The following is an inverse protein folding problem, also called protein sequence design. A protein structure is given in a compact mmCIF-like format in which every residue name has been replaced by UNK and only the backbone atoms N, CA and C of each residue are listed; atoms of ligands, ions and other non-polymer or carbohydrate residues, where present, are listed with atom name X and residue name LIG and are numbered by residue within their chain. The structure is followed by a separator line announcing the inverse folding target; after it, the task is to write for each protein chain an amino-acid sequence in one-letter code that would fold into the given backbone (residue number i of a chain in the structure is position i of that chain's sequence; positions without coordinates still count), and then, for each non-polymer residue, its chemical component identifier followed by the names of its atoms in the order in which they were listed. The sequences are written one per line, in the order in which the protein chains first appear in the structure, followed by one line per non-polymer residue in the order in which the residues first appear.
data_IF_805028032321
#
_entry.id   IF_805028032321
#
_cell.length_a   1.000
_cell.length_b   1.000
_cell.length_c   1.000
_cell.angle_alpha   90.00
_cell.angle_beta   90.00
_cell.angle_gamma   90.00
#
_symmetry.space_group_name_H-M   'P 1'
#
loop_
_entity.id
_entity.type
_entity.pdbx_description
1 polymer ?
#
# COMPACT_ATOMS: atom_id res chain seq x y z
N UNK A 1 -25.98 -38.10 13.68
CA UNK A 1 -25.30 -38.10 12.70
C UNK A 1 -23.86 -37.53 13.12
N UNK A 2 -23.06 -38.33 13.01
CA UNK A 2 -21.78 -38.05 13.78
C UNK A 2 -20.98 -37.03 12.87
N UNK A 3 -20.19 -36.00 13.67
CA UNK A 3 -19.68 -34.69 13.22
C UNK A 3 -18.27 -35.09 12.95
N UNK A 4 -18.22 -34.93 11.30
CA UNK A 4 -16.90 -35.43 10.52
C UNK A 4 -16.05 -34.34 11.67
N UNK A 5 -15.05 -34.29 12.51
CA UNK A 5 -14.21 -33.32 12.72
C UNK A 5 -13.68 -33.43 11.37
N UNK A 6 -13.20 -31.85 10.78
CA UNK A 6 -12.32 -32.14 9.79
C UNK A 6 -11.16 -31.95 10.49
N UNK A 7 -10.50 -32.51 10.10
CA UNK A 7 -8.57 -32.91 9.94
C UNK A 7 -7.60 -31.63 9.46
N UNK A 8 -6.98 -31.05 10.32
CA UNK A 8 -6.30 -30.27 9.21
C UNK A 8 -5.61 -30.98 8.41
N UNK A 9 -5.47 -30.28 7.28
CA UNK A 9 -4.48 -30.81 6.26
C UNK A 9 -3.40 -30.20 6.32
N UNK A 10 -2.03 -30.82 6.36
CA UNK A 10 -0.59 -30.64 6.21
C UNK A 10 0.01 -29.81 5.89
N UNK A 11 -1.38 -28.70 4.90
CA UNK A 11 -0.49 -27.42 4.33
C UNK A 11 -1.08 -26.66 5.24
N UNK A 12 -2.01 -26.24 5.86
CA UNK A 12 -2.02 -25.13 6.58
C UNK A 12 -1.09 -24.93 7.54
N UNK A 13 -0.03 -23.93 7.06
CA UNK A 13 1.17 -23.30 7.85
C UNK A 13 0.33 -22.55 8.96
N UNK A 14 -0.16 -23.22 10.21
CA UNK A 14 -0.40 -22.00 11.36
C UNK A 14 0.57 -21.44 12.13
N UNK A 15 0.87 -20.36 11.59
CA UNK A 15 1.69 -20.03 12.30
C UNK A 15 1.71 -19.87 13.84
N UNK A 16 2.66 -19.92 14.86
CA UNK A 16 2.31 -20.08 16.54
C UNK A 16 1.31 -18.54 16.63
N UNK A 17 0.38 -18.38 17.52
CA UNK A 17 -0.42 -17.46 17.98
C UNK A 17 0.63 -16.62 18.92
N UNK A 18 0.93 -15.20 18.56
CA UNK A 18 2.15 -14.58 18.98
C UNK A 18 1.06 -13.52 19.19
N UNK A 19 1.59 -12.78 20.24
CA UNK A 19 1.26 -11.45 20.99
C UNK A 19 1.52 -9.97 20.00
N UNK A 20 0.98 -9.20 19.60
CA UNK A 20 1.35 -7.93 18.93
C UNK A 20 2.64 -7.18 19.44
N UNK A 21 3.40 -8.18 19.64
CA UNK A 21 4.88 -7.60 20.85
C UNK A 21 6.14 -7.36 19.42
N UNK A 22 5.72 -7.11 18.05
CA UNK A 22 6.71 -6.47 17.16
C UNK A 22 7.40 -5.22 17.52
N UNK A 23 8.61 -5.30 17.26
CA UNK A 23 9.13 -3.74 17.15
C UNK A 23 9.00 -3.24 16.20
N UNK A 24 8.33 -3.89 15.06
CA UNK A 24 8.19 -2.78 14.02
C UNK A 24 7.28 -3.66 12.90
N UNK A 25 6.19 -2.70 12.48
CA UNK A 25 5.52 -3.49 11.34
C UNK A 25 5.89 -4.02 10.47
N UNK A 26 7.22 -3.64 9.90
CA UNK A 26 7.92 -4.96 8.75
C UNK A 26 8.06 -6.68 9.85
N UNK A 27 8.22 -6.15 11.05
CA UNK A 27 8.53 -7.58 11.39
C UNK A 27 7.08 -8.74 11.46
N UNK A 28 6.59 -7.49 11.77
CA UNK A 28 4.79 -8.20 11.95
C UNK A 28 4.34 -8.63 10.50
N UNK A 29 4.74 -7.94 9.46
CA UNK A 29 4.43 -8.17 7.50
C UNK A 29 5.39 -9.55 7.60
N UNK A 30 6.69 -10.05 7.44
CA UNK A 30 7.41 -10.82 7.33
C UNK A 30 7.12 -12.16 8.37
N UNK A 31 6.84 -11.76 9.21
CA UNK A 31 6.10 -12.88 10.34
C UNK A 31 4.61 -13.79 9.58
N UNK A 32 3.84 -12.36 9.42
CA UNK A 32 2.65 -12.71 8.39
C UNK A 32 2.84 -13.53 7.33
N UNK A 33 3.95 -12.85 5.98
CA UNK A 33 4.19 -13.61 5.22
C UNK A 33 4.31 -15.34 5.19
N UNK A 34 4.87 -15.96 6.26
CA UNK A 34 5.56 -17.26 6.21
C UNK A 34 4.01 -17.91 6.53
N UNK A 35 2.78 -17.25 6.81
CA UNK A 35 1.70 -18.34 6.48
C UNK A 35 0.68 -18.16 5.28
N UNK A 36 0.37 -19.12 5.35
CA UNK A 36 -0.90 -19.48 4.15
C UNK A 36 -2.16 -18.46 4.17
N UNK A 37 -2.12 -17.43 5.08
CA UNK A 37 -3.45 -16.40 5.25
C UNK A 37 -2.78 -14.70 4.49
N UNK A 38 -3.76 -14.21 4.14
CA UNK A 38 -3.67 -13.00 3.04
C UNK A 38 -4.88 -12.13 3.60
N UNK A 39 -5.19 -10.84 2.83
CA UNK A 39 -6.05 -9.90 2.49
C UNK A 39 -7.01 -11.03 1.65
N UNK A 40 -8.84 -10.97 1.99
CA UNK A 40 -9.13 -10.63 0.56
C UNK A 40 -10.62 -9.47 0.67
N UNK A 41 -10.17 -9.65 -0.87
CA UNK A 41 -10.85 -8.49 -1.50
C UNK A 41 -12.20 -8.98 -1.95
N UNK A 42 -13.20 -7.91 -1.76
CA UNK A 42 -14.72 -8.05 -2.23
C UNK A 42 -15.42 -7.15 -2.64
N UNK A 43 -16.11 -7.18 -4.01
CA UNK A 43 -16.70 -6.38 -4.45
C UNK A 43 -17.87 -5.96 -3.25
N UNK A 44 -18.78 -4.55 -3.74
CA UNK A 44 -19.82 -4.40 -3.20
C UNK A 44 -20.90 -5.06 -2.95
N UNK A 45 -21.44 -6.76 -3.57
CA UNK A 45 -22.43 -7.55 -3.20
C UNK A 45 -21.35 -8.71 -2.47
N UNK A 46 -20.29 -8.40 -1.74
CA UNK A 46 -19.54 -9.30 -0.79
C UNK A 46 -19.25 -10.81 -2.24
N UNK A 47 -19.03 -10.56 -3.36
CA UNK A 47 -18.22 -11.79 -4.08
C UNK A 47 -17.00 -11.64 -3.87
N UNK A 48 -16.21 -12.56 -3.71
CA UNK A 48 -14.77 -12.50 -3.70
C UNK A 48 -14.00 -12.14 -4.91
N UNK A 49 -13.10 -11.12 -5.30
CA UNK A 49 -12.50 -10.64 -6.57
C UNK A 49 -11.10 -11.04 -6.17
N UNK A 50 -10.38 -11.04 -5.26
CA UNK A 50 -8.94 -11.84 -5.37
C UNK A 50 -8.48 -12.08 -3.88
N UNK A 51 -8.17 -13.08 -3.73
CA UNK A 51 -7.14 -13.47 -2.48
C UNK A 51 -5.94 -13.35 -2.67
N UNK A 52 -4.98 -12.23 -1.81
CA UNK A 52 -3.99 -11.40 -1.70
C UNK A 52 -3.52 -12.15 -0.68
N UNK A 53 -2.30 -13.39 -0.70
CA UNK A 53 -1.82 -13.75 0.28
C UNK A 53 -0.43 -12.88 0.93
N UNK A 54 -0.47 -12.85 2.35
CA UNK A 54 0.55 -12.06 2.90
C UNK A 54 2.52 -12.24 2.17
N UNK A 55 2.04 -13.18 1.88
CA UNK A 55 3.37 -13.80 1.14
C UNK A 55 4.01 -13.15 -0.05
N UNK A 56 2.81 -12.92 -1.08
CA UNK A 56 2.67 -11.86 -1.91
C UNK A 56 3.25 -10.79 -1.62
N UNK A 57 1.98 -10.32 -0.66
CA UNK A 57 1.47 -8.70 -0.32
C UNK A 57 3.44 -8.46 -0.05
N UNK A 58 3.96 -8.69 0.90
CA UNK A 58 5.51 -9.09 1.11
C UNK A 58 6.71 -8.83 -0.34
N UNK A 59 6.50 -9.43 -1.05
CA UNK A 59 7.19 -9.64 -1.92
C UNK A 59 6.90 -8.13 -2.93
N UNK A 60 5.59 -7.80 -3.33
CA UNK A 60 5.06 -6.55 -3.86
C UNK A 60 5.53 -5.69 -3.12
N UNK A 61 5.39 -5.53 -2.07
CA UNK A 61 5.65 -3.95 -1.23
C UNK A 61 7.46 -4.13 -1.61
N UNK A 62 8.16 -5.42 -1.78
CA UNK A 62 9.80 -4.70 -1.73
C UNK A 62 9.75 -4.54 -3.17
N UNK A 63 9.35 -4.70 -4.00
CA UNK A 63 9.56 -4.45 -5.17
C UNK A 63 9.08 -2.97 -5.72
N UNK A 64 7.71 -2.60 -4.94
CA UNK A 64 7.33 -1.39 -4.83
C UNK A 64 8.74 -0.56 -4.19
N UNK A 65 8.91 -0.71 -3.00
CA UNK A 65 10.01 0.32 -2.39
C UNK A 65 11.31 0.01 -3.51
N UNK A 66 11.70 -0.83 -4.04
CA UNK A 66 12.64 -0.71 -4.94
C UNK A 66 12.38 0.12 -5.85
N UNK A 67 11.29 0.35 -6.66
CA UNK A 67 10.94 1.32 -7.05
C UNK A 67 10.90 2.86 -6.98
N UNK A 68 10.26 3.02 -5.59
CA UNK A 68 9.93 4.31 -4.73
C UNK A 68 12.02 4.76 -4.42
N UNK A 69 12.55 3.85 -4.12
CA UNK A 69 14.23 4.57 -4.16
C UNK A 69 14.75 4.28 -5.70
N UNK A 70 14.05 4.06 -6.64
CA UNK A 70 14.92 4.63 -7.77
C UNK A 70 14.30 5.96 -8.61
N UNK A 71 13.03 5.96 -7.38
CA UNK A 71 12.33 7.54 -7.84
C UNK A 71 13.41 8.70 -6.99
N UNK A 72 14.09 8.33 -6.73
CA UNK A 72 14.54 8.72 -5.84
C UNK A 72 14.25 9.61 -3.89
N UNK A 73 13.17 8.31 -4.07
CA UNK A 73 12.68 8.69 -2.86
C UNK A 73 13.67 8.24 -1.57
N UNK A 74 13.63 8.87 -0.12
CA UNK A 74 14.33 8.77 0.81
C UNK A 74 14.11 8.32 1.91
N UNK A 75 14.61 7.63 3.31
CA UNK A 75 13.67 7.60 4.49
C UNK A 75 13.51 9.24 4.66
N UNK A 76 11.88 8.78 5.80
CA UNK A 76 11.26 10.17 5.93
C UNK A 76 10.96 11.03 4.98
N UNK A 77 11.51 10.63 3.87
CA UNK A 77 9.97 11.21 2.90
C UNK A 77 8.79 10.67 2.65
N UNK A 78 7.61 11.85 2.68
CA UNK A 78 6.15 11.50 2.50
C UNK A 78 6.09 10.71 0.94
N UNK A 79 5.31 10.11 1.00
CA UNK A 79 5.15 9.72 -0.44
C UNK A 79 3.27 9.70 -0.07
N UNK A 80 2.34 10.69 -0.86
CA UNK A 80 1.04 10.79 -0.62
C UNK A 80 0.32 9.10 -1.65
N UNK A 81 -0.24 8.40 -1.07
CA UNK A 81 -1.24 7.57 -1.85
C UNK A 81 -2.70 7.58 -1.69
N UNK A 82 -3.44 7.75 -3.02
CA UNK A 82 -4.70 7.72 -2.55
C UNK A 82 -5.32 6.25 -2.09
N UNK A 83 -5.92 6.31 -1.48
CA UNK A 83 -6.48 4.63 -0.71
C UNK A 83 -7.40 4.76 -0.69
N UNK A 84 -7.64 3.69 -2.44
CA UNK A 84 -8.27 2.84 -2.70
C UNK A 84 -8.35 1.36 -1.83
N UNK A 85 -9.89 0.17 -1.60
CA UNK A 85 -9.29 -0.67 -1.12
C UNK A 85 -8.99 -1.42 -2.07
N UNK A 86 -7.69 -1.59 -2.44
CA UNK A 86 -6.63 -2.68 -3.42
C UNK A 86 -5.29 -3.58 -2.51
N UNK A 87 -4.96 -4.28 -3.83
CA UNK A 87 -4.22 -4.61 -3.65
C UNK A 87 -2.58 -3.90 -3.19
N UNK A 88 -2.72 -3.00 -4.59
CA UNK A 88 -1.59 -2.21 -4.55
C UNK A 88 -1.48 -0.99 -3.95
N UNK A 89 -2.54 -0.73 -3.36
CA UNK A 89 -2.68 0.37 -2.13
C UNK A 89 -1.97 -0.84 -1.14
N UNK A 90 -2.67 -1.81 -0.77
CA UNK A 90 -1.56 -2.27 0.42
C UNK A 90 -0.34 -3.04 0.43
N UNK A 91 0.24 -3.02 -0.66
CA UNK A 91 1.27 -3.22 -1.10
C UNK A 91 2.24 -2.01 -1.25
N UNK A 92 2.14 -0.92 -1.77
CA UNK A 92 2.74 0.23 -1.52
C UNK A 92 2.99 0.66 -0.21
N UNK A 93 1.50 1.10 0.33
CA UNK A 93 1.81 1.30 2.19
C UNK A 93 2.75 0.88 2.87
N UNK A 94 2.73 -0.54 2.32
CA UNK A 94 3.67 -1.58 3.17
C UNK A 94 5.59 -1.30 3.07
N UNK A 95 5.07 -0.90 1.24
CA UNK A 95 6.54 -0.45 1.01
C UNK A 95 7.41 1.04 1.40
N UNK A 96 6.03 1.96 2.22
CA UNK A 96 6.79 2.77 2.39
C UNK A 96 7.53 2.73 3.74
N UNK A 97 6.91 1.42 4.38
CA UNK A 97 7.00 1.37 5.70
C UNK A 97 8.60 -0.04 5.51
N UNK A 98 8.71 -0.52 4.50
CA UNK A 98 9.77 -1.23 4.37
C UNK A 98 11.14 -0.68 4.24
N UNK A 99 11.21 0.90 3.71
CA UNK A 99 12.42 2.07 3.26
C UNK A 99 12.08 3.17 4.02
N UNK A 100 11.50 2.57 5.30
CA UNK A 100 11.14 3.77 6.43
C UNK A 100 10.75 5.84 5.73
N UNK A 101 10.25 5.31 4.88
CA UNK A 101 9.33 6.73 4.30
C UNK A 101 7.85 6.96 5.00
N UNK A 102 7.37 7.91 4.25
CA UNK A 102 6.05 8.00 5.36
C UNK A 102 5.06 7.55 4.50
N UNK A 103 4.03 6.81 4.54
CA UNK A 103 2.78 6.95 3.77
C UNK A 103 1.64 7.75 3.94
N UNK A 104 0.91 8.72 2.96
CA UNK A 104 0.06 9.52 3.24
C UNK A 104 -1.13 8.86 2.92
N UNK A 105 -1.44 8.47 3.32
CA UNK A 105 -3.13 7.71 2.47
C UNK A 105 -4.34 9.31 2.66
N UNK A 106 -4.63 8.94 1.41
CA UNK A 106 -5.54 10.37 0.93
C UNK A 106 -6.60 9.79 0.07
N UNK A 107 -8.42 10.19 0.87
CA UNK A 107 -9.27 10.24 0.12
C UNK A 107 -9.22 10.02 -1.11
N UNK A 108 -10.45 8.70 -1.57
CA UNK A 108 -10.85 8.72 -2.78
C UNK A 108 -11.81 10.09 -3.25
N UNK A 109 -12.35 10.22 -4.28
CA UNK A 109 -13.43 11.25 -4.73
C UNK A 109 -14.80 10.88 -4.25
N UNK A 110 -15.02 11.63 -2.90
CA UNK A 110 -17.01 11.48 -2.62
C UNK A 110 -17.68 12.08 -4.09
N UNK A 111 -19.28 10.92 -3.60
CA UNK A 111 -20.19 11.95 -4.58
C UNK A 111 -20.82 13.09 -4.51
N UNK A 112 -19.92 14.04 -3.26
CA UNK A 112 -20.26 15.10 -2.94
C UNK A 112 -19.31 16.41 -3.28
N UNK A 113 -19.58 17.05 -4.30
CA UNK A 113 -18.23 17.90 -4.45
C UNK A 113 -18.03 18.43 -6.11
N UNK A 114 -18.27 17.27 -6.79
CA UNK A 114 -18.17 17.16 -8.12
C UNK A 114 -16.28 17.05 -8.25
N UNK A 115 -15.67 17.21 -9.71
CA UNK A 115 -14.91 17.28 -9.64
C UNK A 115 -13.55 17.98 -9.38
N UNK A 116 -14.07 19.30 -9.86
CA UNK A 116 -12.79 20.80 -9.14
C UNK A 116 -13.04 20.76 -7.86
N UNK A 117 -14.27 20.21 -6.71
CA UNK A 117 -14.22 20.52 -5.15
C UNK A 117 -13.26 18.84 -4.57
N UNK A 118 -13.11 18.25 -5.67
CA UNK A 118 -11.91 16.78 -4.99
C UNK A 118 -10.60 17.34 -5.65
N UNK A 119 -10.49 18.14 -6.30
CA UNK A 119 -9.01 18.54 -7.07
C UNK A 119 -8.74 19.95 -5.73
N UNK A 120 -9.66 20.22 -5.47
CA UNK A 120 -9.09 21.93 -4.54
C UNK A 120 -9.18 20.67 -3.06
N UNK A 121 -9.46 19.87 -2.83
CA UNK A 121 -9.69 19.08 -1.73
C UNK A 121 -8.20 18.29 -1.24
N UNK A 122 -8.11 17.93 -2.69
CA UNK A 122 -6.23 16.65 -2.81
C UNK A 122 -5.32 17.60 -2.91
N UNK A 123 -5.22 18.93 -3.23
CA UNK A 123 -4.59 20.18 -3.63
C UNK A 123 -3.90 20.83 -2.35
N UNK A 124 -5.23 20.60 -1.21
CA UNK A 124 -5.02 21.45 0.00
C UNK A 124 -4.32 20.10 0.79
N UNK A 125 -4.69 19.01 0.44
CA UNK A 125 -3.87 17.71 1.44
C UNK A 125 -2.73 17.14 1.23
N UNK A 126 -2.22 17.45 0.14
CA UNK A 126 -1.06 17.82 -0.91
C UNK A 126 0.03 18.84 -0.27
N UNK A 127 -0.67 20.16 0.47
CA UNK A 127 0.29 21.25 0.56
C UNK A 127 0.13 21.05 1.92
N UNK A 128 -0.94 20.44 3.18
CA UNK A 128 -0.35 20.18 4.39
C UNK A 128 0.44 19.18 4.23
N UNK A 129 0.32 18.01 3.67
CA UNK A 129 1.00 17.02 3.67
C UNK A 129 2.99 16.58 3.04
N UNK A 130 2.64 18.18 2.07
CA UNK A 130 4.25 18.07 1.69
C UNK A 130 4.76 16.75 0.84
N UNK A 131 4.26 16.38 0.43
CA UNK A 131 4.82 14.72 -0.45
C UNK A 131 5.88 14.83 -1.51
N UNK A 132 6.78 13.88 -1.73
CA UNK A 132 7.13 13.69 -2.38
C UNK A 132 6.75 13.80 -3.99
N UNK A 133 5.93 12.34 -3.98
CA UNK A 133 5.00 11.78 -5.22
C UNK A 133 3.60 11.76 -4.64
N UNK A 134 2.80 11.73 -5.54
CA UNK A 134 1.15 11.25 -5.08
C UNK A 134 1.31 9.81 -6.14
N UNK A 135 0.88 8.96 -5.53
CA UNK A 135 0.48 7.52 -6.32
C UNK A 135 -0.76 7.52 -5.95
N UNK A 136 -1.77 6.77 -7.33
CA UNK A 136 -3.14 7.10 -7.58
C UNK A 136 -3.66 5.95 -8.29
N UNK A 137 -5.14 5.74 -8.39
CA UNK A 137 -5.60 4.63 -9.33
C UNK A 137 -6.39 5.79 -10.42
N UNK A 138 -5.73 4.61 -11.60
CA UNK A 138 -6.13 5.16 -12.87
C UNK A 138 -7.53 6.11 -13.54
N UNK A 139 -8.52 5.49 -12.51
CA UNK A 139 -9.82 5.86 -13.05
C UNK A 139 -9.89 7.66 -12.65
N UNK A 140 -8.82 8.10 -11.71
CA UNK A 140 -9.11 9.15 -11.11
C UNK A 140 -8.42 10.06 -11.80
N UNK A 141 -7.17 9.65 -12.57
CA UNK A 141 -5.75 10.14 -12.82
C UNK A 141 -6.07 11.67 -13.26
N UNK A 142 -6.94 12.17 -14.22
CA UNK A 142 -7.06 13.45 -14.67
C UNK A 142 -7.21 14.76 -13.08
N UNK A 143 -7.88 14.32 -12.35
CA UNK A 143 -8.08 14.87 -10.95
C UNK A 143 -6.55 14.93 -10.17
N UNK A 144 -6.52 13.98 -9.95
CA UNK A 144 -4.98 13.63 -9.50
C UNK A 144 -3.60 14.74 -9.61
N UNK A 145 -3.79 14.33 -11.24
CA UNK A 145 -2.56 14.85 -11.97
C UNK A 145 -2.77 16.53 -11.58
N UNK A 146 -4.24 17.03 -12.17
CA UNK A 146 -4.21 18.65 -11.77
C UNK A 146 -4.12 18.78 -10.43
N UNK A 147 -4.00 18.03 -9.11
CA UNK A 147 -4.32 18.55 -8.23
C UNK A 147 -2.40 18.55 -7.64
N UNK A 148 -1.97 17.67 -7.76
CA UNK A 148 -0.44 17.33 -7.81
C UNK A 148 0.59 18.41 -8.42
N UNK A 149 -0.18 18.79 -9.76
CA UNK A 149 0.91 20.15 -10.64
C UNK A 149 0.09 21.44 -9.66
N UNK A 150 -0.55 21.50 -9.55
CA UNK A 150 -1.01 23.04 -8.41
C UNK A 150 -0.30 22.78 -7.39
N UNK A 151 0.18 21.93 -6.26
CA UNK A 151 1.25 21.97 -5.15
C UNK A 151 2.75 21.53 -6.11
N UNK A 152 2.99 21.41 -7.15
CA UNK A 152 4.53 21.16 -7.98
C UNK A 152 4.91 19.56 -6.75
N UNK A 153 4.25 18.59 -6.70
CA UNK A 153 4.60 17.78 -6.50
C UNK A 153 4.57 16.25 -7.46
N UNK A 154 5.81 15.48 -7.91
CA UNK A 154 5.36 14.57 -8.92
C UNK A 154 3.81 14.10 -8.58
N UNK A 155 3.37 13.77 -10.09
CA UNK A 155 1.95 12.42 -9.82
C UNK A 155 2.04 11.47 -10.63
N UNK A 156 1.48 10.18 -10.18
CA UNK A 156 1.56 9.08 -11.47
C UNK A 156 0.70 8.18 -10.72
N UNK A 157 0.23 7.52 -11.90
CA UNK A 157 -0.83 6.44 -11.78
C UNK A 157 0.38 4.83 -11.73
N UNK A 158 -0.81 3.97 -10.93
CA UNK A 158 -0.58 2.89 -9.95
C UNK A 158 -0.23 2.22 -11.22
N UNK A 159 -0.66 1.88 -12.36
CA UNK A 159 -0.06 1.43 -13.80
C UNK A 159 1.41 1.86 -13.99
N UNK A 160 1.54 3.09 -14.26
CA UNK A 160 2.69 3.58 -14.76
C UNK A 160 3.89 3.72 -13.52
N UNK A 161 3.28 3.56 -12.37
CA UNK A 161 4.54 3.36 -11.20
C UNK A 161 4.63 1.15 -11.21
N UNK A 162 4.05 0.88 -11.43
CA UNK A 162 4.06 -0.55 -11.81
C UNK A 162 5.12 -1.16 -13.03
N UNK A 163 5.11 0.08 -14.04
CA UNK A 163 6.22 -0.52 -15.23
C UNK A 163 7.75 0.51 -14.66
N UNK A 164 7.72 1.12 -13.74
CA UNK A 164 9.06 1.34 -13.61
C UNK A 164 9.97 0.29 -13.14
N UNK A 165 11.14 0.17 -13.65
CA UNK A 165 12.26 -0.73 -13.15
C UNK A 165 12.20 -0.72 -11.96
N UNK A 166 12.53 -1.79 -11.34
CA UNK A 166 12.71 -1.93 -9.70
C UNK A 166 14.23 -2.82 -9.33
N UNK A 167 15.01 -1.53 -9.67
CA UNK A 167 16.50 -2.35 -9.48
C UNK A 167 16.51 -2.86 -7.78
N UNK A 168 17.14 -4.08 -7.44
CA UNK A 168 16.93 -4.66 -6.10
C UNK A 168 18.35 -3.45 -5.77
N UNK A 169 18.05 -3.27 -4.53
CA UNK A 169 18.89 -2.46 -3.75
C UNK A 169 19.17 -2.71 -2.16
N UNK A 170 19.84 -1.76 -1.00
CA UNK A 170 19.58 -2.10 -0.12
C UNK A 170 18.91 -1.12 0.39
N UNK A 171 17.64 -1.49 1.40
CA UNK A 171 16.71 -1.28 1.93
C UNK A 171 17.31 -0.68 3.11
N UNK A 172 16.64 0.71 3.92
CA UNK A 172 17.08 0.79 4.92
C UNK A 172 16.46 -0.10 6.28
N UNK A 173 17.43 -0.08 7.22
CA UNK A 173 16.34 -1.36 8.44
C UNK A 173 15.54 -0.33 9.09
N UNK A 174 14.65 -0.96 9.44
CA UNK A 174 12.94 -0.07 9.98
C UNK A 174 13.77 -0.18 11.30
N UNK A 175 13.70 0.94 11.91
CA UNK A 175 13.75 1.32 13.48
C UNK A 175 12.22 1.08 14.47
N UNK A 176 12.31 1.08 15.73
CA UNK A 176 10.83 0.57 16.22
C UNK A 176 10.15 2.45 16.37
N UNK A 177 10.85 3.21 16.31
CA UNK A 177 10.68 4.67 16.35
C UNK A 177 10.23 5.46 14.95
N UNK A 178 10.46 4.63 14.04
CA UNK A 178 10.24 5.18 12.40
C UNK A 178 8.69 5.33 12.12
#
# INVERSE_FOLDING_TARGET
MTDAALTPTPNDCELPRRRSDFATFNEALDYAARSAKGLNFHDMRGTLERVYPYAQMREDAQQAAYRLVAMGIEKEDRVALVAETSAEFAALFCACTLMGAWPVPLPLPTTFGGKEGYIDQLAVQLQSSDPKVLIYPGEIAEMAKAAADRQGCGGESWDDFAQRPAPPCDLPEAQPDD
#
